data_IF_947523567550
#
_entry.id   IF_947523567550
#
_cell.length_a   1.000
_cell.length_b   1.000
_cell.length_c   1.000
_cell.angle_alpha   90.00
_cell.angle_beta   90.00
_cell.angle_gamma   90.00
#
_symmetry.space_group_name_H-M   'P 1'
#
loop_
_entity.id
_entity.type
_entity.pdbx_description
1 polymer ?
#
# COMPACT_ATOMS: atom_id res chain seq x y z
N UNK A 1 -10.61 21.18 -18.33
CA UNK A 1 -10.38 20.17 -19.40
C UNK A 1 -9.99 19.14 -18.01
N UNK A 2 -10.78 18.08 -18.66
CA UNK A 2 -10.84 16.75 -17.64
C UNK A 2 -9.62 15.96 -18.16
N UNK A 3 -8.67 15.88 -17.54
CA UNK A 3 -7.46 15.00 -18.22
C UNK A 3 -7.78 13.26 -18.56
N UNK A 4 -7.89 13.12 -19.67
CA UNK A 4 -7.88 11.53 -19.53
C UNK A 4 -6.95 11.21 -18.96
N UNK A 5 -7.27 9.45 -18.79
CA UNK A 5 -6.45 8.38 -18.38
C UNK A 5 -6.59 7.59 -19.24
N UNK A 6 -4.97 6.95 -19.43
CA UNK A 6 -5.14 5.75 -20.45
C UNK A 6 -4.94 4.05 -19.25
N UNK A 7 -5.51 3.23 -20.16
CA UNK A 7 -5.46 1.77 -19.05
C UNK A 7 -5.14 1.12 -20.36
N UNK A 8 -4.07 -0.07 -20.29
CA UNK A 8 -4.16 -1.35 -20.64
C UNK A 8 -4.84 -2.24 -19.96
N UNK A 9 -5.15 -3.73 -21.11
CA UNK A 9 -5.89 -4.35 -20.09
C UNK A 9 -5.83 -5.30 -20.71
N UNK A 10 -5.83 -6.69 -20.56
CA UNK A 10 -5.31 -7.90 -20.76
C UNK A 10 -6.50 -9.41 -20.73
N UNK A 11 -6.77 -9.99 -21.92
CA UNK A 11 -7.36 -10.93 -21.24
C UNK A 11 -7.05 -12.16 -20.87
N UNK A 12 -7.63 -12.57 -20.47
CA UNK A 12 -6.97 -14.37 -20.19
C UNK A 12 -7.79 -15.11 -20.87
N UNK A 13 -7.40 -15.96 -21.35
CA UNK A 13 -7.79 -16.84 -22.61
C UNK A 13 -7.85 -18.49 -21.79
N UNK A 14 -9.28 -18.38 -20.99
CA UNK A 14 -10.15 -20.00 -20.92
C UNK A 14 -10.16 -20.35 -22.10
N UNK A 15 -9.55 -20.69 -22.90
CA UNK A 15 -10.32 -21.80 -24.11
C UNK A 15 -11.39 -20.99 -24.48
N UNK A 16 -11.17 -20.65 -26.15
CA UNK A 16 -11.84 -19.64 -27.05
C UNK A 16 -13.17 -20.58 -27.36
N UNK A 17 -13.21 -21.62 -27.24
CA UNK A 17 -14.64 -22.49 -27.49
C UNK A 17 -15.69 -22.78 -26.25
N UNK A 18 -15.34 -22.41 -24.59
CA UNK A 18 -16.41 -22.62 -23.83
C UNK A 18 -17.42 -21.88 -22.61
N UNK A 19 -16.92 -20.60 -22.70
CA UNK A 19 -18.06 -19.52 -21.81
C UNK A 19 -18.21 -18.53 -22.29
N UNK A 20 -19.64 -18.36 -22.99
CA UNK A 20 -19.40 -16.88 -23.17
C UNK A 20 -19.95 -15.78 -22.30
N UNK A 21 -19.71 -15.96 -21.07
CA UNK A 21 -20.42 -15.04 -20.04
C UNK A 21 -19.52 -14.69 -19.16
N UNK A 22 -18.05 -14.94 -18.86
CA UNK A 22 -17.20 -14.25 -18.12
C UNK A 22 -15.93 -13.68 -18.65
N UNK A 23 -15.75 -13.21 -19.84
CA UNK A 23 -14.07 -12.52 -20.64
C UNK A 23 -13.92 -11.44 -19.52
N UNK A 24 -13.64 -11.76 -18.57
CA UNK A 24 -12.94 -10.50 -17.66
C UNK A 24 -11.50 -10.01 -18.58
N UNK A 25 -11.43 -8.63 -18.92
CA UNK A 25 -10.40 -8.20 -19.08
C UNK A 25 -9.61 -7.24 -17.55
N UNK A 26 -8.62 -7.97 -17.35
CA UNK A 26 -7.69 -7.85 -16.36
C UNK A 26 -6.60 -6.53 -16.41
N UNK A 27 -6.31 -5.93 -15.75
CA UNK A 27 -5.66 -5.08 -15.86
C UNK A 27 -3.97 -5.51 -15.63
N UNK A 28 -3.43 -4.81 -16.20
CA UNK A 28 -2.04 -4.30 -15.99
C UNK A 28 -1.41 -3.97 -15.05
N UNK A 29 -0.32 -3.97 -13.74
CA UNK A 29 -0.08 -2.60 -12.35
C UNK A 29 0.05 -1.57 -12.85
N UNK A 30 0.20 -0.55 -11.90
CA UNK A 30 -0.28 1.07 -12.41
C UNK A 30 1.53 1.18 -12.94
N UNK A 31 2.51 0.31 -12.92
CA UNK A 31 3.54 0.64 -13.08
C UNK A 31 3.74 0.25 -14.72
N UNK A 32 3.41 -0.72 -14.73
CA UNK A 32 3.72 -1.95 -16.07
C UNK A 32 2.85 -0.94 -16.89
N UNK A 33 1.26 -0.70 -16.79
CA UNK A 33 0.72 0.59 -17.51
C UNK A 33 1.69 1.80 -18.04
N UNK A 34 2.35 2.61 -17.37
CA UNK A 34 3.20 3.63 -17.38
C UNK A 34 4.17 3.25 -18.06
N UNK A 35 5.02 2.15 -18.01
CA UNK A 35 5.72 1.15 -18.75
C UNK A 35 5.32 1.12 -20.59
N UNK A 36 4.23 0.25 -20.50
CA UNK A 36 3.15 0.14 -21.91
C UNK A 36 2.65 1.34 -22.57
N UNK A 37 2.43 2.44 -21.77
CA UNK A 37 1.76 3.36 -22.42
C UNK A 37 3.44 4.35 -23.18
N UNK A 38 4.18 4.30 -22.19
CA UNK A 38 5.06 5.37 -22.87
C UNK A 38 5.67 4.56 -23.93
N UNK A 39 5.97 3.31 -23.93
CA UNK A 39 6.80 2.35 -25.04
C UNK A 39 5.88 2.99 -26.41
N UNK A 40 4.63 2.66 -26.07
CA UNK A 40 3.18 2.97 -27.40
C UNK A 40 3.53 3.97 -27.97
N UNK A 41 3.09 5.17 -27.01
CA UNK A 41 3.06 6.32 -27.23
C UNK A 41 4.29 7.45 -27.52
N UNK A 42 5.11 7.56 -26.50
CA UNK A 42 6.05 8.50 -26.71
C UNK A 42 7.50 7.38 -27.56
N UNK A 43 7.55 6.53 -27.26
CA UNK A 43 9.00 6.02 -28.23
C UNK A 43 8.52 5.25 -29.03
N UNK A 44 7.20 5.29 -29.87
CA UNK A 44 6.49 4.54 -30.74
C UNK A 44 7.09 3.07 -31.29
N UNK A 45 7.56 2.48 -30.10
CA UNK A 45 8.23 0.93 -30.21
C UNK A 45 6.77 -0.05 -31.25
N UNK A 46 7.55 -0.74 -31.60
CA UNK A 46 6.59 -1.84 -32.41
C UNK A 46 5.78 -3.11 -31.01
N UNK A 47 7.13 -3.09 -30.14
CA UNK A 47 7.14 -3.92 -28.95
C UNK A 47 7.22 -3.66 -27.12
N UNK A 48 7.07 -4.31 -26.50
CA UNK A 48 7.42 -3.39 -25.53
C UNK A 48 8.22 -4.56 -24.33
N UNK A 49 8.91 -4.97 -24.34
CA UNK A 49 9.57 -6.28 -22.72
C UNK A 49 9.20 -6.06 -21.58
N UNK A 50 8.84 -6.86 -20.67
CA UNK A 50 8.41 -6.98 -19.20
C UNK A 50 9.15 -8.30 -18.87
N UNK A 51 8.79 -8.26 -17.47
CA UNK A 51 9.46 -9.16 -16.75
C UNK A 51 9.04 -10.77 -17.62
N UNK A 52 7.75 -11.05 -16.83
CA UNK A 52 7.00 -12.44 -17.47
C UNK A 52 6.84 -12.77 -18.86
N UNK A 53 6.66 -11.28 -19.61
CA UNK A 53 5.76 -11.34 -20.84
C UNK A 53 6.23 -9.93 -21.75
N UNK A 54 6.02 -10.33 -23.02
CA UNK A 54 6.49 -8.96 -23.82
C UNK A 54 4.46 -8.82 -24.87
N UNK A 55 4.82 -7.26 -25.25
CA UNK A 55 3.75 -6.87 -25.92
C UNK A 55 4.14 -6.53 -27.45
N UNK A 56 3.13 -7.06 -28.38
CA UNK A 56 3.38 -6.94 -29.57
C UNK A 56 2.74 -5.91 -29.99
N UNK A 57 2.30 -4.83 -29.91
CA UNK A 57 1.32 -3.84 -30.24
C UNK A 57 0.87 -3.78 -32.06
N UNK A 58 1.56 -4.42 -33.01
CA UNK A 58 1.20 -4.44 -34.06
C UNK A 58 -0.01 -5.82 -34.11
N UNK A 59 0.16 -6.64 -33.32
CA UNK A 59 -0.50 -7.66 -33.05
C UNK A 59 -1.85 -7.70 -32.21
N UNK A 60 -1.50 -6.72 -31.19
CA UNK A 60 -2.55 -6.31 -30.23
C UNK A 60 -2.66 -7.46 -28.97
N UNK A 61 -1.49 -8.00 -29.02
CA UNK A 61 -1.07 -9.48 -27.96
C UNK A 61 -0.03 -9.28 -27.08
N UNK A 62 -0.03 -9.86 -25.58
CA UNK A 62 0.60 -9.97 -25.11
C UNK A 62 0.93 -11.68 -25.08
N UNK A 63 2.42 -11.93 -24.86
CA UNK A 63 3.43 -13.40 -25.78
C UNK A 63 4.15 -13.42 -24.19
N UNK A 64 3.87 -14.87 -23.53
CA UNK A 64 4.59 -15.30 -22.57
C UNK A 64 6.44 -15.52 -22.83
N UNK A 65 7.21 -15.27 -21.87
CA UNK A 65 8.35 -15.02 -22.25
C UNK A 65 8.94 -16.14 -22.39
N UNK A 66 8.57 -17.15 -21.17
CA UNK A 66 8.86 -18.31 -21.69
C UNK A 66 8.32 -19.45 -22.63
N UNK A 67 7.07 -19.06 -22.67
CA UNK A 67 5.70 -20.00 -23.62
C UNK A 67 5.22 -19.00 -24.84
N UNK A 68 5.84 -18.89 -26.31
CA UNK A 68 5.06 -18.06 -26.83
C UNK A 68 4.06 -18.34 -27.31
N UNK A 69 3.36 -19.80 -26.68
CA UNK A 69 1.89 -20.45 -27.33
C UNK A 69 1.17 -19.66 -26.24
N UNK A 70 1.39 -18.95 -24.48
CA UNK A 70 0.94 -18.42 -23.75
C UNK A 70 0.56 -17.13 -24.69
N UNK A 71 -0.37 -16.72 -25.32
CA UNK A 71 -0.49 -15.48 -25.69
C UNK A 71 -2.33 -14.95 -24.63
N UNK A 72 -2.16 -13.52 -24.94
CA UNK A 72 -3.35 -12.70 -24.13
C UNK A 72 -3.71 -11.69 -25.43
N UNK A 73 -5.25 -11.47 -25.73
CA UNK A 73 -5.27 -10.01 -26.35
C UNK A 73 -4.96 -9.13 -25.40
N UNK A 74 -4.92 -7.73 -25.90
CA UNK A 74 -4.25 -6.63 -25.40
C UNK A 74 -5.42 -5.40 -25.77
N UNK A 75 -5.71 -4.62 -25.12
CA UNK A 75 -7.01 -3.60 -25.61
C UNK A 75 -6.39 -2.36 -24.87
N UNK A 76 -6.02 -1.22 -25.32
CA UNK A 76 -6.14 0.71 -24.55
C UNK A 76 -7.17 1.63 -24.56
N UNK A 77 -7.58 1.53 -23.62
CA UNK A 77 -8.62 2.23 -23.69
C UNK A 77 -8.19 3.51 -22.94
N UNK A 78 -9.49 4.68 -23.08
CA UNK A 78 -9.26 5.87 -22.88
C UNK A 78 -10.73 5.83 -21.44
N UNK A 79 -10.12 6.17 -20.66
CA UNK A 79 -10.75 6.10 -19.43
C UNK A 79 -11.12 7.70 -18.30
N UNK A 80 -12.60 7.80 -18.43
CA UNK A 80 -12.78 9.06 -17.48
C UNK A 80 -12.35 9.27 -16.49
N UNK A 81 -11.56 10.90 -16.09
CA UNK A 81 -11.51 10.52 -14.42
C UNK A 81 -12.37 10.54 -13.31
N UNK A 82 -13.55 10.45 -13.79
CA UNK A 82 -14.51 10.13 -13.17
C UNK A 82 -15.24 8.45 -12.84
N UNK A 83 -14.72 8.41 -13.31
CA UNK A 83 -14.16 6.61 -13.35
C UNK A 83 -13.67 6.15 -12.27
N UNK A 84 -14.33 5.76 -11.33
CA UNK A 84 -14.52 5.39 -10.01
C UNK A 84 -13.28 4.60 -9.50
N UNK A 85 -11.85 4.50 -10.26
CA UNK A 85 -10.98 3.78 -10.00
C UNK A 85 -10.62 3.50 -8.61
N UNK A 86 -10.98 2.06 -7.81
CA UNK A 86 -10.55 2.04 -6.77
C UNK A 86 -9.29 0.75 -7.30
N UNK A 87 -8.03 0.66 -6.04
CA UNK A 87 -7.76 -0.41 -6.01
C UNK A 87 -7.83 -1.76 -4.73
N UNK A 88 -9.21 -2.69 -5.30
CA UNK A 88 -9.50 -3.61 -4.48
C UNK A 88 -8.62 -4.19 -3.58
N UNK A 89 -7.63 -4.61 -4.35
CA UNK A 89 -6.53 -5.32 -3.40
C UNK A 89 -5.97 -4.93 -2.07
N UNK A 90 -6.07 -3.36 -2.05
CA UNK A 90 -5.78 -2.05 -0.96
C UNK A 90 -7.18 -2.27 0.33
N UNK A 91 -8.49 -2.93 -0.10
CA UNK A 91 -9.83 -2.92 0.82
C UNK A 91 -9.96 -4.53 0.64
N UNK A 92 -9.77 -5.85 0.18
CA UNK A 92 -9.68 -7.00 0.18
C UNK A 92 -8.49 -8.14 1.14
N UNK A 93 -7.69 -7.65 1.03
CA UNK A 93 -6.31 -8.58 1.72
C UNK A 93 -5.03 -7.89 2.82
N UNK A 94 -5.66 -6.51 2.70
CA UNK A 94 -4.85 -5.71 3.61
C UNK A 94 -5.40 -5.73 4.88
N UNK A 95 -5.14 -5.14 6.39
CA UNK A 95 -3.25 -4.82 6.06
C UNK A 95 -3.31 -5.87 7.86
N UNK A 96 -3.63 -7.43 7.07
CA UNK A 96 -3.39 -8.26 8.61
C UNK A 96 -2.56 -8.90 8.64
N UNK A 97 -2.02 -9.77 9.65
CA UNK A 97 -1.47 -10.66 9.74
C UNK A 97 -1.84 -12.14 9.27
N UNK A 98 -1.14 -13.33 8.72
CA UNK A 98 -1.68 -14.43 8.45
C UNK A 98 -2.36 -15.06 9.11
N UNK A 99 -1.96 -15.03 10.02
CA UNK A 99 -2.89 -15.38 11.66
C UNK A 99 -3.01 -14.74 13.05
N UNK A 100 -2.54 -13.37 13.10
CA UNK A 100 -2.89 -12.40 14.25
C UNK A 100 -3.17 -11.16 13.37
N UNK A 101 -4.56 -10.74 13.60
CA UNK A 101 -5.33 -9.71 13.30
C UNK A 101 -4.54 -8.41 13.43
N UNK A 102 -4.20 -8.35 14.26
CA UNK A 102 -3.27 -7.29 15.38
C UNK A 102 -2.37 -7.35 16.38
N UNK A 103 -1.24 -6.96 16.63
CA UNK A 103 -0.30 -7.14 17.50
C UNK A 103 -0.65 -6.67 18.88
N UNK A 104 -0.46 -7.77 19.63
CA UNK A 104 -0.83 -7.70 20.99
C UNK A 104 0.53 -7.13 21.91
N UNK A 105 -0.13 -6.25 23.36
CA UNK A 105 1.03 -5.70 24.35
C UNK A 105 2.31 -5.37 23.64
N UNK A 106 2.43 -4.59 22.27
CA UNK A 106 3.98 -3.61 21.75
C UNK A 106 3.49 -2.19 21.56
N UNK A 107 2.16 -1.95 21.90
CA UNK A 107 1.86 -1.00 22.28
C UNK A 107 2.08 0.27 20.60
N UNK A 108 2.65 1.46 21.05
CA UNK A 108 3.28 2.42 20.29
C UNK A 108 4.47 2.17 19.23
N UNK A 109 4.99 1.14 19.65
CA UNK A 109 6.58 0.72 19.13
C UNK A 109 6.11 0.79 17.58
N UNK A 110 7.30 0.80 16.57
CA UNK A 110 7.54 1.06 15.43
C UNK A 110 8.22 0.16 14.68
N UNK A 111 8.45 -1.03 15.21
CA UNK A 111 9.02 -2.03 15.06
C UNK A 111 10.31 -2.30 14.30
N UNK A 112 9.83 -2.72 12.90
CA UNK A 112 10.48 -2.41 11.66
C UNK A 112 11.54 -0.96 11.60
N UNK A 113 10.78 0.27 11.85
CA UNK A 113 11.53 1.17 11.46
C UNK A 113 12.39 1.34 12.69
N UNK A 114 11.97 0.91 13.73
CA UNK A 114 13.13 1.11 15.35
C UNK A 114 14.47 0.14 14.88
N UNK A 115 14.15 -1.20 14.58
CA UNK A 115 15.41 -2.04 13.92
C UNK A 115 16.04 -1.40 12.66
N UNK A 116 15.54 -0.41 12.22
CA UNK A 116 15.82 -0.28 10.79
C UNK A 116 17.24 1.30 11.06
N UNK A 117 15.96 1.92 12.51
CA UNK A 117 17.47 3.07 12.92
C UNK A 117 18.61 2.77 14.04
N UNK A 118 18.31 1.57 14.21
CA UNK A 118 19.51 0.98 14.99
C UNK A 118 20.34 0.27 14.35
N UNK A 119 20.04 -0.34 13.41
CA UNK A 119 21.07 -1.21 11.90
C UNK A 119 21.70 -0.07 11.94
N UNK A 120 21.37 1.22 11.21
CA UNK A 120 22.04 2.52 10.64
C UNK A 120 22.47 3.26 11.56
N UNK A 121 22.35 2.89 12.44
CA UNK A 121 22.76 4.31 14.05
C UNK A 121 22.43 5.68 13.60
N UNK A 122 21.45 5.75 13.45
CA UNK A 122 19.88 7.39 13.01
C UNK A 122 20.04 7.21 14.69
N UNK A 123 21.02 8.63 14.89
CA UNK A 123 20.45 9.18 16.16
C UNK A 123 19.62 10.12 16.19
N UNK A 124 19.30 11.29 15.61
CA UNK A 124 17.72 11.96 15.41
C UNK A 124 17.30 12.19 14.05
N UNK A 125 16.45 12.85 14.02
CA UNK A 125 15.78 13.70 13.09
C UNK A 125 16.97 14.46 11.86
N UNK A 126 18.14 15.17 12.96
CA UNK A 126 19.00 16.07 12.44
C UNK A 126 19.72 14.77 10.92
N UNK A 127 19.95 13.84 11.68
CA UNK A 127 21.07 12.87 10.60
C UNK A 127 19.97 12.78 9.36
N UNK A 128 18.56 12.62 9.25
CA UNK A 128 17.98 13.11 8.04
C UNK A 128 18.42 14.09 6.87
N UNK A 129 18.77 15.38 7.48
CA UNK A 129 19.15 16.15 7.11
C UNK A 129 20.71 16.10 5.98
N UNK A 130 21.25 15.51 6.66
CA UNK A 130 22.59 15.06 5.91
C UNK A 130 22.74 13.57 5.62
N UNK A 131 22.23 12.47 5.49
CA UNK A 131 22.13 11.53 5.06
C UNK A 131 20.80 11.07 4.13
N UNK A 132 20.02 12.25 3.75
CA UNK A 132 18.74 11.84 3.16
C UNK A 132 19.18 11.12 1.58
N UNK A 133 20.23 11.67 1.15
CA UNK A 133 21.05 11.32 -0.17
C UNK A 133 21.01 9.66 0.02
N UNK A 134 22.09 9.58 0.67
CA UNK A 134 22.22 7.85 0.89
C UNK A 134 21.30 6.96 1.40
N UNK A 135 20.02 7.63 2.39
CA UNK A 135 19.01 7.02 2.64
C UNK A 135 18.09 6.46 1.20
N UNK A 136 18.22 7.42 0.09
CA UNK A 136 17.95 7.44 -1.14
C UNK A 136 18.45 6.44 -1.81
N UNK A 137 19.64 6.59 -1.85
CA UNK A 137 20.65 5.14 -2.75
C UNK A 137 20.42 4.29 -2.38
N UNK A 138 20.30 3.71 -0.47
CA UNK A 138 20.22 2.48 -0.29
C UNK A 138 18.62 2.19 -0.51
N UNK A 139 17.79 3.03 -0.45
CA UNK A 139 16.21 2.43 -0.81
C UNK A 139 16.01 2.41 -2.31
N UNK A 140 16.74 2.78 -3.08
CA UNK A 140 16.73 2.46 -4.52
C UNK A 140 17.68 1.30 -4.87
N UNK A 141 18.57 1.22 -4.06
CA UNK A 141 19.53 -0.36 -3.62
C UNK A 141 18.13 -1.38 -3.12
N UNK A 142 18.01 -1.25 -2.22
CA UNK A 142 17.14 -2.65 -1.95
C UNK A 142 15.36 -2.53 -2.47
N UNK A 143 14.94 -1.80 -3.44
CA UNK A 143 13.81 -1.81 -4.03
C UNK A 143 14.46 -2.13 -5.39
N UNK A 144 15.21 -2.33 -5.93
CA UNK A 144 15.67 -3.28 -6.82
C UNK A 144 16.23 -4.58 -6.43
N UNK A 145 16.99 -4.94 -5.37
CA UNK A 145 16.60 -6.46 -5.01
C UNK A 145 15.59 -7.35 -5.03
N UNK A 146 14.35 -6.30 -3.99
CA UNK A 146 13.51 -6.91 -3.95
C UNK A 146 12.25 -6.80 -5.35
N UNK A 147 12.98 -6.23 -5.93
CA UNK A 147 12.06 -6.18 -7.71
C UNK A 147 12.36 -7.51 -8.36
N UNK A 148 13.65 -7.77 -7.93
CA UNK A 148 14.51 -9.09 -8.73
C UNK A 148 14.16 -10.57 -8.19
N UNK A 149 13.88 -10.40 -6.79
CA UNK A 149 13.08 -11.27 -6.03
C UNK A 149 11.51 -11.59 -5.84
N UNK A 150 10.96 -11.00 -6.77
CA UNK A 150 9.51 -10.69 -6.71
C UNK A 150 9.23 -10.60 -8.10
N UNK A 151 10.64 -11.25 -8.96
CA UNK A 151 10.31 -11.00 -10.32
C UNK A 151 9.63 -9.87 -11.36
N UNK A 152 9.51 -8.64 -10.76
CA UNK A 152 9.56 -7.17 -11.07
C UNK A 152 10.21 -6.66 -11.45
N UNK A 153 11.44 -6.84 -11.81
CA UNK A 153 12.46 -6.30 -12.00
C UNK A 153 12.31 -4.74 -12.49
N UNK A 154 11.33 -4.72 -14.18
CA UNK A 154 11.07 -3.84 -14.60
C UNK A 154 10.69 -2.56 -14.17
N UNK A 155 9.13 -2.96 -12.72
CA UNK A 155 8.79 -2.27 -11.93
C UNK A 155 9.87 -1.51 -11.19
N UNK A 156 10.41 -2.55 -10.78
CA UNK A 156 11.77 -1.67 -9.96
C UNK A 156 12.64 -0.61 -10.30
N UNK A 157 13.14 -0.88 -11.66
CA UNK A 157 13.54 0.27 -12.38
C UNK A 157 13.26 1.25 -12.68
N UNK A 158 11.89 1.04 -13.05
CA UNK A 158 10.59 2.87 -12.91
C UNK A 158 10.66 3.50 -11.86
N UNK A 159 10.27 2.29 -10.99
CA UNK A 159 10.48 2.79 -9.20
C UNK A 159 11.77 4.09 -8.93
N UNK A 160 13.19 3.18 -9.27
CA UNK A 160 14.19 3.71 -8.79
C UNK A 160 14.62 5.29 -9.57
N UNK A 161 14.24 5.20 -10.82
CA UNK A 161 13.95 6.32 -11.90
C UNK A 161 13.21 6.94 -11.48
N UNK A 162 12.14 7.52 -10.68
CA UNK A 162 11.43 8.10 -10.21
C UNK A 162 12.29 8.62 -8.71
N UNK A 163 12.65 7.66 -7.82
CA UNK A 163 13.37 8.11 -6.26
C UNK A 163 14.79 9.26 -7.09
N UNK A 164 15.53 8.90 -8.26
CA UNK A 164 17.10 9.19 -8.81
C UNK A 164 16.59 10.37 -9.47
N UNK A 165 15.18 10.87 -9.89
CA UNK A 165 14.72 12.70 -10.31
C UNK A 165 14.94 13.54 -8.97
N UNK A 166 14.55 12.93 -7.73
CA UNK A 166 13.89 13.88 -6.38
C UNK A 166 15.31 13.69 -5.36
N UNK A 167 16.13 12.57 -6.12
CA UNK A 167 17.52 12.32 -4.84
C UNK A 167 18.15 13.48 -4.67
N UNK A 168 18.02 14.77 -5.55
CA UNK A 168 18.91 15.87 -4.95
C UNK A 168 17.95 16.96 -3.94
N UNK A 169 16.65 17.14 -4.93
CA UNK A 169 15.82 17.80 -3.87
C UNK A 169 15.75 17.75 -2.46
N UNK A 170 14.53 18.62 -2.45
CA UNK A 170 14.47 19.13 -0.89
C UNK A 170 13.47 17.70 -0.22
N UNK A 171 13.52 17.39 1.57
CA UNK A 171 13.01 16.47 1.95
C UNK A 171 11.52 16.12 1.49
N UNK A 172 10.89 16.96 1.46
CA UNK A 172 9.72 17.33 0.96
C UNK A 172 9.25 17.07 -0.42
N UNK A 173 10.11 17.09 -1.23
CA UNK A 173 9.98 15.96 -2.68
C UNK A 173 9.99 15.00 -2.60
N UNK A 174 11.23 14.37 -2.06
CA UNK A 174 11.55 12.86 -1.52
C UNK A 174 10.58 12.39 -1.06
N UNK A 175 9.68 12.63 0.27
CA UNK A 175 8.97 12.35 0.55
C UNK A 175 7.75 12.31 0.03
N UNK A 176 6.91 13.26 -0.91
CA UNK A 176 6.20 13.43 -1.78
C UNK A 176 6.24 12.06 -3.06
N UNK A 177 7.49 11.92 -3.62
CA UNK A 177 7.86 11.01 -4.26
C UNK A 177 7.35 9.03 -3.34
N UNK A 178 7.95 9.54 -2.34
CA UNK A 178 7.72 7.99 -1.68
C UNK A 178 6.49 7.66 -1.39
N UNK A 179 5.83 8.71 -0.79
CA UNK A 179 4.30 8.52 -0.80
C UNK A 179 3.12 7.84 -1.99
N UNK A 180 3.52 9.34 -3.19
CA UNK A 180 3.24 8.37 -4.68
C UNK A 180 3.27 6.89 -4.83
N UNK A 181 4.41 6.58 -5.07
CA UNK A 181 5.03 5.19 -5.18
C UNK A 181 4.15 4.50 -4.43
N UNK A 182 4.00 4.50 -2.82
CA UNK A 182 3.70 3.63 -2.26
C UNK A 182 2.13 3.25 -2.67
N UNK A 183 1.56 3.91 -3.09
CA UNK A 183 -0.16 4.29 -3.48
C UNK A 183 0.09 3.93 -4.96
N UNK A 184 1.04 3.66 -5.77
CA UNK A 184 0.78 2.83 -7.27
C UNK A 184 0.52 1.16 -6.63
N UNK A 185 -0.41 0.70 -7.31
CA UNK A 185 -0.63 -1.03 -7.19
C UNK A 185 0.53 -1.40 -8.22
N UNK A 186 1.34 -1.62 -7.14
CA UNK A 186 2.99 -1.89 -7.25
C UNK A 186 3.51 -3.71 -6.35
N UNK A 187 4.54 -3.87 -6.67
CA UNK A 187 5.12 -4.92 -5.89
C UNK A 187 5.81 -3.99 -4.37
N UNK A 188 5.89 -3.15 -4.28
CA UNK A 188 7.30 -2.92 -3.68
C UNK A 188 5.98 -2.11 -2.27
N UNK A 189 4.67 -1.62 -2.65
CA UNK A 189 3.50 -1.51 -1.91
C UNK A 189 3.39 -2.78 -0.93
N UNK A 190 2.77 -4.08 -1.73
CA UNK A 190 2.51 -5.18 -1.46
C UNK A 190 3.54 -5.96 -0.43
N UNK A 191 4.85 -6.05 -1.03
CA UNK A 191 5.57 -6.54 -0.42
C UNK A 191 6.10 -5.80 1.21
N UNK A 192 6.20 -4.49 0.74
CA UNK A 192 6.78 -3.89 2.36
C UNK A 192 5.38 -3.83 3.30
N UNK A 193 4.25 -3.88 3.02
CA UNK A 193 3.23 -4.01 4.13
C UNK A 193 2.85 -5.50 4.74
N UNK A 194 3.33 -6.51 3.65
CA UNK A 194 3.03 -7.83 3.73
C UNK A 194 4.18 -7.99 4.89
N UNK A 195 5.58 -7.71 4.59
CA UNK A 195 6.56 -7.83 5.45
C UNK A 195 6.35 -7.28 6.69
N UNK A 196 5.75 -6.25 7.11
CA UNK A 196 5.81 -5.12 8.37
C UNK A 196 4.86 -6.18 9.21
N UNK A 197 3.59 -6.77 8.64
CA UNK A 197 2.69 -7.74 9.36
C UNK A 197 3.48 -8.40 9.97
N UNK A 198 4.28 -9.40 9.48
CA UNK A 198 5.04 -10.72 9.72
C UNK A 198 5.47 -10.46 11.39
N UNK A 199 5.63 -9.01 11.32
CA UNK A 199 6.17 -8.20 12.39
C UNK A 199 5.17 -9.74 13.91
N UNK A 200 3.81 -9.42 13.94
CA UNK A 200 2.92 -9.55 14.93
C UNK A 200 3.57 -11.37 15.20
N UNK A 201 4.02 -11.73 14.67
CA UNK A 201 4.49 -13.35 14.83
C UNK A 201 5.51 -14.06 14.88
N UNK A 202 6.07 -14.50 15.71
CA UNK A 202 7.62 -14.90 16.21
C UNK A 202 7.80 -15.97 15.36
N UNK A 203 7.29 -16.49 14.84
CA UNK A 203 7.52 -17.87 14.05
C UNK A 203 8.10 -17.06 12.62
N UNK A 204 7.84 -15.96 12.25
CA UNK A 204 7.95 -15.45 11.19
C UNK A 204 9.28 -13.94 11.31
N UNK A 205 9.86 -14.11 12.46
CA UNK A 205 10.86 -12.92 12.95
C UNK A 205 12.04 -13.18 11.87
N UNK A 206 12.73 -13.84 11.79
CA UNK A 206 13.74 -13.89 10.33
C UNK A 206 13.65 -13.87 9.35
N UNK A 207 12.31 -13.99 8.82
CA UNK A 207 11.52 -13.64 8.16
C UNK A 207 11.38 -11.69 7.17
N UNK A 208 11.20 -11.67 8.34
CA UNK A 208 11.36 -9.67 8.06
C UNK A 208 12.02 -8.82 8.68
N UNK A 209 13.35 -9.64 9.72
CA UNK A 209 14.13 -9.07 10.08
C UNK A 209 15.62 -9.14 8.69
N UNK A 210 15.18 -9.96 8.46
CA UNK A 210 16.17 -10.02 6.72
C UNK A 210 16.04 -8.94 5.84
N UNK A 211 14.51 -8.13 6.13
CA UNK A 211 14.06 -6.98 4.72
C UNK A 211 14.31 -6.33 5.27
N UNK A 212 14.91 -5.82 6.82
CA UNK A 212 15.40 -4.73 7.41
C UNK A 212 16.18 -3.88 6.00
N UNK A 213 17.57 -4.46 6.13
CA UNK A 213 18.53 -4.09 4.97
C UNK A 213 18.37 -3.30 3.61
N UNK A 214 16.78 -3.81 2.99
CA UNK A 214 16.52 -4.16 1.63
C UNK A 214 15.23 -3.20 1.82
N UNK A 215 14.08 -3.03 2.17
CA UNK A 215 13.02 -2.39 2.89
C UNK A 215 13.23 -1.22 3.61
N UNK A 216 13.92 -1.69 4.84
CA UNK A 216 14.18 -0.19 5.73
C UNK A 216 14.18 1.16 5.26
N UNK A 217 15.45 1.42 4.63
CA UNK A 217 15.45 2.79 3.88
C UNK A 217 13.88 3.22 2.95
N UNK A 218 13.49 2.69 2.71
CA UNK A 218 12.05 3.11 2.32
C UNK A 218 10.63 3.43 2.97
N UNK A 219 11.05 2.71 3.67
CA UNK A 219 9.94 2.44 4.70
C UNK A 219 10.17 3.90 5.55
N UNK A 220 11.55 4.01 5.86
CA UNK A 220 12.08 4.88 7.14
C UNK A 220 11.66 6.46 6.55
N UNK A 221 12.05 6.80 4.89
CA UNK A 221 11.63 8.21 4.41
C UNK A 221 10.25 8.32 4.11
N UNK A 222 9.35 7.03 3.90
CA UNK A 222 7.93 7.73 4.24
C UNK A 222 7.05 7.73 5.50
N UNK A 223 7.89 7.22 6.21
CA UNK A 223 6.75 7.53 7.78
C UNK A 223 7.75 8.85 8.33
N UNK A 224 8.90 8.65 7.99
CA UNK A 224 9.54 10.15 8.22
C UNK A 224 8.50 11.25 7.82
N UNK A 225 8.68 11.46 6.66
CA UNK A 225 7.18 12.36 5.64
C UNK A 225 6.02 12.40 6.16
N UNK A 226 5.64 11.16 6.73
CA UNK A 226 4.56 11.01 7.20
C UNK A 226 4.57 11.73 8.77
N UNK A 227 5.67 11.98 9.40
CA UNK A 227 5.93 12.54 10.90
C UNK A 227 5.72 13.97 10.98
N UNK A 228 7.07 14.85 10.12
CA UNK A 228 7.10 15.97 10.19
C UNK A 228 7.29 16.66 8.88
N UNK A 229 7.16 16.36 7.60
CA UNK A 229 7.18 17.05 6.56
C UNK A 229 5.73 17.66 6.59
N UNK A 230 5.30 16.57 6.70
CA UNK A 230 3.28 16.69 6.01
C UNK A 230 2.10 17.10 6.74
N UNK A 231 2.81 18.35 7.74
CA UNK A 231 1.72 18.88 8.94
C UNK A 231 0.69 19.05 8.94
N UNK A 232 0.56 19.53 7.88
CA UNK A 232 -0.38 20.22 7.04
C UNK A 232 -1.55 19.69 6.92
N UNK A 233 -1.13 18.67 6.37
CA UNK A 233 -2.31 17.54 5.97
C UNK A 233 -2.65 16.40 7.03
N UNK A 234 -2.35 16.84 8.20
CA UNK A 234 -2.83 16.03 9.23
C UNK A 234 -4.53 16.44 9.52
N UNK A 235 -5.55 15.29 9.43
CA UNK A 235 -6.67 14.86 10.00
C UNK A 235 -7.15 13.96 11.05
N UNK A 236 -8.10 14.51 11.49
CA UNK A 236 -9.08 13.95 12.88
C UNK A 236 -10.38 13.77 12.58
N UNK A 237 -10.58 13.41 11.18
CA UNK A 237 -11.72 12.88 10.27
C UNK A 237 -11.29 11.20 11.02
N UNK A 238 -13.21 10.69 10.98
CA UNK A 238 -13.35 9.16 11.03
C UNK A 238 -12.79 8.84 9.85
N UNK A 239 -12.04 7.51 9.76
CA UNK A 239 -11.92 6.79 8.32
C UNK A 239 -12.23 5.66 8.32
N UNK A 240 -12.47 5.15 6.81
CA UNK A 240 -12.76 3.86 7.21
C UNK A 240 -11.79 2.50 5.97
N UNK A 241 -11.96 1.48 6.18
CA UNK A 241 -11.43 0.46 5.77
C UNK A 241 -11.92 -0.82 5.43
N UNK A 242 -12.14 -0.90 4.06
CA UNK A 242 -12.92 -2.75 3.81
C UNK A 242 -11.40 -3.31 4.08
N UNK A 243 -11.93 -4.81 4.33
CA UNK A 243 -11.10 -5.92 4.77
C UNK A 243 -12.16 -6.80 4.84
N UNK A 244 -11.07 -8.30 4.09
CA UNK A 244 -11.38 -10.02 4.30
C UNK A 244 -11.02 -9.75 5.39
N UNK A 245 -11.71 -10.60 6.41
CA UNK A 245 -11.37 -11.38 8.08
C UNK A 245 -11.98 -13.02 7.43
N UNK A 246 -10.57 -13.52 8.06
CA UNK A 246 -11.39 -15.12 8.21
C UNK A 246 -12.36 -14.79 9.75
N UNK A 247 -12.94 -16.38 10.11
CA UNK A 247 -14.05 -16.28 10.83
C UNK A 247 -13.16 -16.04 12.45
N UNK A 248 -12.43 -16.78 12.51
CA UNK A 248 -11.17 -16.44 13.66
C UNK A 248 -10.04 -15.10 13.52
N UNK A 249 -10.42 -14.44 12.66
CA UNK A 249 -9.66 -13.51 12.73
C UNK A 249 -10.73 -12.23 14.20
N UNK A 250 -12.16 -12.39 12.94
CA UNK A 250 -13.57 -11.57 13.55
C UNK A 250 -13.53 -11.77 14.99
N UNK A 251 -13.35 -13.24 15.13
CA UNK A 251 -13.45 -13.77 16.67
C UNK A 251 -12.02 -13.23 18.07
N UNK A 252 -10.91 -12.24 17.52
CA UNK A 252 -10.50 -12.27 17.99
C UNK A 252 -10.15 -10.91 18.35
N UNK A 253 -11.45 -10.04 17.50
CA UNK A 253 -11.43 -8.97 17.53
C UNK A 253 -12.70 -8.78 18.78
N UNK A 254 -13.45 -9.23 18.48
CA UNK A 254 -14.64 -9.90 19.79
C UNK A 254 -13.91 -9.77 20.97
N UNK A 255 -12.96 -10.92 21.20
CA UNK A 255 -12.30 -11.23 22.11
C UNK A 255 -11.64 -10.17 22.93
N UNK A 256 -11.15 -9.17 22.23
CA UNK A 256 -10.30 -8.45 22.64
C UNK A 256 -11.23 -7.21 23.08
N UNK A 257 -12.33 -6.80 22.68
CA UNK A 257 -13.68 -6.10 23.28
C UNK A 257 -13.39 -6.74 24.88
N UNK A 258 -13.54 -7.33 25.42
CA UNK A 258 -14.14 -8.01 26.69
C UNK A 258 -12.19 -8.30 27.47
N UNK A 259 -11.78 -7.39 26.82
CA UNK A 259 -9.95 -7.78 27.79
C UNK A 259 -9.78 -6.50 28.23
N UNK A 260 -9.09 -6.73 29.22
CA UNK A 260 -8.89 -5.37 30.16
C UNK A 260 -7.35 -4.88 29.36
N UNK A 261 -6.54 -5.00 28.96
CA UNK A 261 -5.95 -4.57 28.43
C UNK A 261 -6.46 -4.78 26.50
N UNK A 262 -7.06 -3.76 26.19
CA UNK A 262 -7.56 -3.36 25.27
C UNK A 262 -6.68 -2.58 24.14
N UNK A 263 -5.18 -2.43 24.11
CA UNK A 263 -4.26 -1.65 23.50
C UNK A 263 -3.77 -2.65 22.18
N UNK A 264 -4.25 -2.42 21.19
CA UNK A 264 -4.18 -2.65 20.07
C UNK A 264 -2.82 -1.92 18.85
N UNK A 265 -2.25 -2.86 17.98
CA UNK A 265 -1.42 -1.37 17.35
C UNK A 265 -1.70 -2.16 15.76
N UNK A 266 -1.58 -1.88 14.66
CA UNK A 266 -1.21 -2.70 12.86
C UNK A 266 0.86 -2.16 12.98
N UNK A 267 1.09 -3.31 12.50
CA UNK A 267 2.57 -2.39 12.49
C UNK A 267 3.04 -2.43 10.80
N UNK A 268 1.68 -2.74 10.02
CA UNK A 268 2.01 -2.04 8.70
C UNK A 268 1.66 -0.60 8.52
N UNK A 269 1.90 -0.30 8.05
CA UNK A 269 1.26 1.14 6.65
C UNK A 269 -0.31 0.78 6.80
N UNK A 270 -1.40 1.54 7.25
CA UNK A 270 -2.79 0.86 7.02
C UNK A 270 -3.43 2.52 6.61
N UNK A 271 -3.88 1.83 5.33
CA UNK A 271 -4.43 2.87 4.17
C UNK A 271 -6.02 2.84 4.36
N UNK A 272 -6.32 3.80 4.78
CA UNK A 272 -8.19 4.23 5.42
C UNK A 272 -8.38 5.46 3.97
N UNK A 273 -9.90 5.21 3.78
CA UNK A 273 -10.42 6.17 3.49
C UNK A 273 -11.74 7.47 3.78
N UNK A 274 -11.48 8.40 3.83
CA UNK A 274 -12.84 9.70 4.34
C UNK A 274 -14.02 9.13 3.68
N UNK A 275 -14.09 8.29 2.47
CA UNK A 275 -15.22 8.27 2.04
C UNK A 275 -16.04 6.53 2.30
N UNK A 276 -16.50 6.40 3.18
CA UNK A 276 -17.25 4.98 4.14
C UNK A 276 -17.84 4.17 2.47
N UNK A 277 -18.74 5.09 1.79
CA UNK A 277 -19.41 4.39 0.63
C UNK A 277 -18.42 3.81 0.25
N UNK A 278 -16.84 4.38 -0.42
CA UNK A 278 -15.83 3.69 -1.19
C UNK A 278 -14.71 2.26 -0.34
N UNK A 279 -14.84 2.94 0.86
CA UNK A 279 -14.16 1.39 1.56
C UNK A 279 -14.79 0.26 2.17
N UNK A 280 -16.63 0.61 1.66
CA UNK A 280 -17.31 -0.24 2.40
C UNK A 280 -17.71 -1.42 1.27
N UNK A 281 -17.33 -1.09 -0.16
CA UNK A 281 -17.28 -1.88 -1.82
C UNK A 281 -16.40 -3.43 -1.39
N UNK A 282 -15.72 -3.88 -0.14
CA UNK A 282 -14.99 -4.51 -0.94
C UNK A 282 -14.78 -5.27 0.92
N UNK A 283 -14.60 -6.38 0.41
CA UNK A 283 -14.58 -7.49 1.88
C UNK A 283 -15.69 -7.99 3.12
N UNK A 284 -15.31 -8.69 3.36
CA UNK A 284 -16.62 -9.04 4.52
C UNK A 284 -16.47 -8.56 6.08
N UNK A 285 -15.59 -7.08 5.78
CA UNK A 285 -15.45 -6.45 7.37
C UNK A 285 -15.38 -4.76 6.75
N UNK A 286 -16.00 -4.37 7.58
CA UNK A 286 -15.58 -2.62 8.12
C UNK A 286 -14.95 -2.46 9.21
N UNK A 287 -13.67 -1.89 8.87
CA UNK A 287 -13.21 -1.09 10.15
C UNK A 287 -13.80 0.59 10.32
N UNK A 288 -13.77 1.09 11.30
CA UNK A 288 -14.48 2.25 11.42
C UNK A 288 -13.30 2.70 12.20
N UNK A 289 -12.39 4.03 12.10
CA UNK A 289 -11.06 4.42 12.93
C UNK A 289 -11.88 5.71 12.87
N UNK A 290 -11.99 6.15 14.94
CA UNK A 290 -12.54 7.44 15.12
C UNK A 290 -11.05 8.24 16.07
N UNK A 291 -11.38 9.11 16.12
CA UNK A 291 -10.15 9.55 17.02
C UNK A 291 -10.75 10.31 18.30
N UNK A 292 -10.89 10.05 19.28
CA UNK A 292 -11.06 10.08 20.61
C UNK A 292 -10.64 11.26 20.84
N UNK A 293 -9.76 12.31 20.10
CA UNK A 293 -9.47 13.36 20.96
C UNK A 293 -9.15 14.37 19.98
N UNK A 294 -9.30 15.55 19.46
CA UNK A 294 -8.61 16.92 18.28
C UNK A 294 -7.73 17.18 18.80
N UNK A 295 -7.07 16.59 19.81
CA UNK A 295 -5.89 17.80 20.42
C UNK A 295 -4.43 17.58 20.82
N UNK A 296 -4.32 15.50 20.37
CA UNK A 296 -3.56 15.42 19.94
C UNK A 296 -2.48 15.72 18.36
N UNK A 297 -1.76 16.17 18.22
CA UNK A 297 -0.88 16.40 17.19
C UNK A 297 -0.22 14.91 16.61
N UNK A 298 0.17 14.40 17.58
CA UNK A 298 0.43 12.43 17.33
C UNK A 298 -0.40 11.37 17.14
N UNK A 299 -1.60 11.84 17.27
CA UNK A 299 -2.54 11.15 16.88
C UNK A 299 -2.99 11.19 15.89
N UNK A 300 -2.77 12.06 14.76
CA UNK A 300 -3.32 12.34 13.33
C UNK A 300 -3.34 11.54 12.35
N UNK A 301 -4.09 11.37 11.35
CA UNK A 301 -3.92 10.38 10.44
C UNK A 301 -3.70 11.57 9.32
N UNK A 302 -2.85 10.87 8.09
CA UNK A 302 -2.23 11.87 6.88
C UNK A 302 -3.20 11.44 5.71
N UNK A 303 -3.94 12.61 5.65
CA UNK A 303 -4.60 12.80 4.00
C UNK A 303 -3.24 12.85 3.27
N UNK A 304 -3.38 12.03 2.20
CA UNK A 304 -2.23 11.29 0.88
C UNK A 304 -3.10 11.89 0.02
N UNK A 305 -4.58 11.96 -0.22
CA UNK A 305 -5.80 12.04 -0.81
C UNK A 305 -4.56 13.20 -2.64
N UNK A 306 -4.02 13.97 -1.99
CA UNK A 306 -3.68 15.17 -2.72
C UNK A 306 -1.73 14.33 -3.79
N UNK A 307 -1.49 13.45 -3.33
CA UNK A 307 -0.37 12.89 -3.93
C UNK A 307 -0.84 11.36 -4.38
N UNK A 308 -1.58 10.98 -3.90
CA UNK A 308 -1.95 9.22 -4.26
C UNK A 308 -2.65 9.65 -5.81
N UNK A 309 -2.01 8.37 -6.17
CA UNK A 309 -2.45 8.07 -7.58
C UNK A 309 -4.09 8.02 -8.01
N UNK A 310 -4.59 8.04 -6.70
CA UNK A 310 -5.91 7.65 -6.59
C UNK A 310 -6.68 8.94 -5.80
N UNK A 311 -6.54 9.73 -6.45
CA UNK A 311 -7.08 10.95 -5.48
C UNK A 311 -8.62 10.79 -5.01
N UNK A 312 -9.51 10.34 -5.80
CA UNK A 312 -11.31 9.64 -5.59
C UNK A 312 -10.91 8.96 -4.51
N UNK A 313 -10.20 8.04 -4.14
CA UNK A 313 -10.26 7.08 -2.90
C UNK A 313 -10.09 7.66 -1.76
N UNK A 314 -9.41 9.57 -1.69
CA UNK A 314 -9.80 10.33 -0.64
C UNK A 314 -8.93 9.70 0.76
N UNK A 315 -7.55 9.23 0.36
CA UNK A 315 -6.71 8.23 1.01
C UNK A 315 -6.27 8.58 2.69
N UNK A 316 -6.27 8.61 3.03
CA UNK A 316 -5.54 8.45 4.77
C UNK A 316 -5.01 7.75 4.93
N UNK A 317 -3.73 7.87 5.31
CA UNK A 317 -2.42 6.68 5.92
C UNK A 317 -2.56 6.85 7.31
N UNK A 318 -2.38 5.75 7.74
CA UNK A 318 -2.21 5.25 9.18
C UNK A 318 -0.80 5.09 9.43
N UNK A 319 0.05 5.17 10.18
CA UNK A 319 1.30 5.22 10.18
C UNK A 319 1.20 3.60 11.18
N UNK A 320 2.59 3.17 10.62
CA UNK A 320 3.06 1.62 11.05
C UNK A 320 3.12 2.14 12.98
N UNK A 321 2.86 1.07 13.84
CA UNK A 321 2.97 1.28 15.47
C UNK A 321 1.69 2.02 16.15
N UNK A 322 0.83 2.83 15.35
CA UNK A 322 -0.43 3.23 15.86
C UNK A 322 -1.02 2.22 16.62
N UNK A 323 -1.64 2.71 17.97
CA UNK A 323 -2.18 2.19 19.33
C UNK A 323 -3.55 2.87 19.00
N UNK A 324 -4.66 1.60 18.93
CA UNK A 324 -5.94 1.93 19.09
C UNK A 324 -6.52 1.15 20.45
N UNK A 325 -8.07 1.14 20.66
CA UNK A 325 -8.69 0.31 21.15
C UNK A 325 -9.78 -0.14 20.32
N UNK A 326 -10.28 -1.38 20.93
CA UNK A 326 -11.58 -1.80 20.28
C UNK A 326 -12.78 -1.42 20.93
N UNK A 327 -13.51 -0.83 20.36
CA UNK A 327 -14.84 -0.30 21.18
C UNK A 327 -15.99 -1.36 21.26
N UNK A 328 -16.16 -1.81 19.89
CA UNK A 328 -16.84 -2.78 19.79
C UNK A 328 -16.82 -3.46 18.44
N UNK A 329 -17.84 -4.62 18.20
CA UNK A 329 -17.69 -5.35 17.00
C UNK A 329 -19.05 -5.68 16.78
N UNK A 330 -20.10 -5.17 15.81
CA UNK A 330 -21.06 -5.22 15.38
C UNK A 330 -21.10 -6.15 13.83
N UNK A 331 -22.17 -6.82 13.68
CA UNK A 331 -22.37 -7.46 12.34
C UNK A 331 -23.97 -6.71 11.64
N UNK A 332 -23.54 -6.43 10.41
CA UNK A 332 -24.78 -5.73 9.52
C UNK A 332 -25.48 -7.05 8.55
N UNK A 333 -26.79 -7.04 9.09
CA UNK A 333 -26.87 -8.47 8.73
C UNK A 333 -27.59 -8.06 6.96
N UNK A 334 -28.09 -6.82 6.79
CA UNK A 334 -28.65 -6.55 5.49
C UNK A 334 -27.19 -6.40 4.51
N UNK A 335 -26.10 -6.02 4.55
CA UNK A 335 -24.68 -6.02 3.73
C UNK A 335 -24.15 -7.29 4.18
N UNK A 336 -24.47 -7.82 5.12
CA UNK A 336 -23.66 -9.48 5.47
C UNK A 336 -22.31 -8.94 5.84
N UNK A 337 -22.15 -7.64 6.61
CA UNK A 337 -21.01 -7.30 6.69
C UNK A 337 -20.05 -7.00 8.20
N UNK A 338 -19.18 -7.47 8.89
CA UNK A 338 -18.93 -7.04 10.27
C UNK A 338 -18.47 -5.76 10.09
N UNK A 339 -18.45 -4.85 11.43
CA UNK A 339 -18.09 -3.61 11.52
C UNK A 339 -17.61 -3.75 12.88
N UNK A 340 -15.94 -3.20 12.81
CA UNK A 340 -15.42 -2.90 13.92
C UNK A 340 -15.43 -1.65 14.21
N UNK A 341 -15.46 -1.27 15.38
CA UNK A 341 -15.30 0.05 15.67
C UNK A 341 -13.53 0.01 16.33
N UNK A 342 -12.72 1.21 15.88
CA UNK A 342 -11.53 1.27 16.59
C UNK A 342 -11.52 2.83 17.16
N UNK A 343 -10.82 3.08 18.54
CA UNK A 343 -11.08 4.18 18.50
C UNK A 343 -9.51 4.41 18.62
N UNK A 344 -8.57 5.41 18.32
CA UNK A 344 -7.31 6.32 17.80
C UNK A 344 -6.73 6.56 19.91
N UNK A 345 -5.82 5.90 20.39
CA UNK A 345 -5.72 6.20 21.92
C UNK A 345 -4.21 7.45 22.39
N UNK A 346 -4.33 8.11 22.55
CA UNK A 346 -3.43 9.26 22.36
C UNK A 346 -2.31 8.52 23.53
N UNK A 347 -0.78 8.99 23.81
CA UNK A 347 0.32 8.60 24.52
C UNK A 347 -0.33 9.38 25.61
N UNK A 348 -0.39 10.73 25.26
CA UNK A 348 -0.94 11.60 26.44
C UNK A 348 -2.23 11.27 27.34
N UNK A 349 -2.84 10.29 27.22
CA UNK A 349 -4.27 9.93 27.80
C UNK A 349 -3.56 8.88 29.60
N UNK A 350 -2.35 9.32 29.68
CA UNK A 350 -1.61 8.73 31.08
C UNK A 350 -1.89 9.85 32.37
N UNK A 351 -2.38 10.24 32.49
CA UNK A 351 -2.62 10.52 34.11
C UNK A 351 -3.20 9.52 34.76
#
# INVERSE_FOLDING_TARGET
MTEKRIEWLWKCNDDLLLNENLSEWNRYSDIENVIIEEAYTTLKKSNVMLDDYHIDFEQGIQIANDDINKQHLIKREEINKEDKRLRATRFMSDPIAPTSSFHDLIGYKKIFIDEFIDLFNLKSVVDWEYRKHELVEKAMAGILYEGQLAGKQHEAKWIIEQLEKVKNKTKKDIGECCVYLYTLESFLYKTLNHTMRLISEKKYENIWRNKIETLGPFTFLLNYYLSYESVSHRTSTTVYRGAQLTDEMIDQYKKAVQSKDSRRSFQAFTSCSRNRIKAEQFGNTLFIFNPKTRTSYRTLNMDISFISAYPNEEEVLIKPGRAFEIERVDYDKDKKKHIIYLISISTSDKN
#
